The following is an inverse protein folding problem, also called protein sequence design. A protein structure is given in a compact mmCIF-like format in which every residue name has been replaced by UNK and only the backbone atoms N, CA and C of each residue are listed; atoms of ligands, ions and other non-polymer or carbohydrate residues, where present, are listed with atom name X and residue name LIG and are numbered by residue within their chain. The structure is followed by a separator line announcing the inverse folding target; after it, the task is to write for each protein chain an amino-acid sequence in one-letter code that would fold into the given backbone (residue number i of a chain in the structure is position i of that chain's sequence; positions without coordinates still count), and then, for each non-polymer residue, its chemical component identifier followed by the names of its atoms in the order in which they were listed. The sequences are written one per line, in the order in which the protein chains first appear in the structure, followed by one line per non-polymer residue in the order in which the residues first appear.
data_IF_745441340741
#
_entry.id   IF_745441340741
#
_cell.length_a   1.000
_cell.length_b   1.000
_cell.length_c   1.000
_cell.angle_alpha   90.00
_cell.angle_beta   90.00
_cell.angle_gamma   90.00
#
_symmetry.space_group_name_H-M   'P 1'
#
loop_
_entity.id
_entity.type
_entity.pdbx_description
1 polymer ?
#
# COMPACT_ATOMS: atom_id res chain seq x y z
N UNK A 1 -3.48 -7.61 12.25
CA UNK A 1 -2.43 -7.62 10.72
C UNK A 1 -0.81 -8.24 10.72
N UNK A 2 -0.31 -8.54 11.48
CA UNK A 2 0.50 -9.51 11.33
C UNK A 2 0.15 -11.02 11.29
N UNK A 3 -0.84 -11.52 12.00
CA UNK A 3 -1.39 -12.72 12.61
C UNK A 3 -2.35 -12.84 10.62
N UNK A 4 -2.76 -12.05 10.44
CA UNK A 4 -4.04 -12.53 9.24
C UNK A 4 -2.99 -12.09 7.65
N UNK A 5 -1.84 -11.49 7.92
CA UNK A 5 -0.79 -12.26 6.79
C UNK A 5 -0.34 -13.65 6.92
N UNK A 6 0.80 -14.08 8.26
CA UNK A 6 0.58 -15.52 8.18
C UNK A 6 -0.46 -16.54 8.07
N UNK A 7 -1.43 -15.82 8.28
CA UNK A 7 -3.22 -16.85 7.65
C UNK A 7 -3.14 -17.11 6.20
N UNK A 8 -2.55 -15.61 5.34
CA UNK A 8 -2.69 -15.37 3.94
C UNK A 8 -1.54 -16.11 3.74
N UNK A 9 0.06 -16.18 4.36
CA UNK A 9 0.80 -16.80 3.39
C UNK A 9 0.96 -18.57 3.67
N UNK A 10 0.41 -18.94 4.52
CA UNK A 10 0.26 -20.50 5.02
C UNK A 10 -0.33 -21.17 3.49
N UNK A 11 -1.32 -20.89 2.47
CA UNK A 11 -1.83 -21.53 2.03
C UNK A 11 -0.57 -21.80 0.64
N UNK A 12 0.68 -21.18 0.66
CA UNK A 12 1.13 -20.97 -0.23
C UNK A 12 2.31 -22.02 0.38
N UNK A 13 2.53 -22.64 1.92
CA UNK A 13 3.61 -23.21 1.96
C UNK A 13 4.76 -22.36 3.04
N UNK A 14 4.40 -21.14 3.22
CA UNK A 14 5.20 -20.03 4.44
C UNK A 14 4.79 -19.82 5.75
N UNK A 15 5.40 -19.48 6.49
CA UNK A 15 4.77 -18.92 7.83
C UNK A 15 5.65 -17.90 8.37
N UNK A 16 5.39 -16.88 9.37
CA UNK A 16 6.10 -15.76 9.86
C UNK A 16 6.73 -16.14 11.07
N UNK A 17 8.20 -16.05 11.10
CA UNK A 17 8.79 -16.41 12.62
C UNK A 17 8.49 -15.50 13.16
N UNK A 18 8.05 -15.98 14.76
CA UNK A 18 8.49 -14.85 15.75
C UNK A 18 6.95 -13.93 15.61
N UNK A 19 5.52 -14.44 15.64
CA UNK A 19 4.45 -13.79 15.88
C UNK A 19 3.91 -14.00 17.03
N UNK A 20 4.74 -14.52 18.33
CA UNK A 20 4.57 -14.93 19.75
C UNK A 20 5.55 -13.81 20.21
N UNK A 21 6.91 -13.39 19.84
CA UNK A 21 7.87 -12.99 20.70
C UNK A 21 7.55 -11.47 19.72
N UNK A 22 6.73 -10.72 19.06
CA UNK A 22 7.17 -9.76 17.92
C UNK A 22 7.98 -10.15 16.86
N UNK A 23 7.24 -9.65 15.66
CA UNK A 23 7.38 -10.00 14.08
C UNK A 23 8.61 -8.74 14.18
N UNK A 24 10.10 -8.96 13.72
CA UNK A 24 11.27 -8.07 13.52
C UNK A 24 10.85 -8.41 11.71
N UNK A 25 11.98 -6.88 11.33
CA UNK A 25 12.02 -6.67 10.05
C UNK A 25 12.92 -7.84 9.35
N UNK A 26 13.88 -8.13 10.14
CA UNK A 26 14.65 -9.50 9.63
C UNK A 26 13.69 -10.89 9.37
N UNK A 27 12.56 -11.19 9.84
CA UNK A 27 11.46 -11.95 9.96
C UNK A 27 10.60 -12.13 8.89
N UNK A 28 10.47 -10.74 8.55
CA UNK A 28 9.57 -10.39 7.27
C UNK A 28 10.71 -10.70 5.55
N UNK A 29 12.16 -9.88 5.89
CA UNK A 29 12.92 -10.05 4.97
C UNK A 29 12.96 -11.44 4.82
N UNK A 30 13.48 -12.38 5.73
CA UNK A 30 13.77 -13.90 5.32
C UNK A 30 12.69 -14.81 4.73
N UNK A 31 11.38 -14.30 5.16
CA UNK A 31 10.27 -14.38 4.18
C UNK A 31 9.72 -14.35 2.48
N UNK A 32 10.24 -12.99 2.68
CA UNK A 32 10.64 -12.00 1.00
C UNK A 32 11.42 -13.07 0.33
N UNK A 33 13.11 -13.26 0.93
CA UNK A 33 14.00 -13.95 0.03
C UNK A 33 13.55 -15.61 0.01
N UNK A 34 12.79 -15.99 0.96
CA UNK A 34 12.20 -17.45 0.37
C UNK A 34 11.44 -17.55 -0.47
N UNK A 35 10.69 -16.58 -1.08
CA UNK A 35 9.55 -16.38 -1.68
C UNK A 35 10.07 -15.96 -2.85
N UNK A 36 11.37 -15.56 -3.03
CA UNK A 36 11.87 -14.71 -4.48
C UNK A 36 11.68 -16.07 -5.28
N UNK A 37 11.45 -15.42 -6.89
CA UNK A 37 11.23 -16.19 -7.83
C UNK A 37 9.39 -17.02 -7.94
N UNK A 38 9.00 -17.04 -6.47
CA UNK A 38 7.62 -17.63 -6.81
C UNK A 38 6.49 -16.77 -7.21
N UNK A 39 5.92 -17.48 -8.21
CA UNK A 39 4.94 -16.47 -8.07
C UNK A 39 3.64 -16.15 -7.44
N UNK A 40 3.77 -16.22 -6.20
CA UNK A 40 2.82 -15.44 -4.97
C UNK A 40 3.84 -14.45 -4.57
N UNK A 41 5.19 -14.13 -5.03
CA UNK A 41 5.58 -13.65 -4.45
C UNK A 41 5.18 -11.68 -4.37
N UNK A 42 4.38 -11.33 -5.57
CA UNK A 42 4.83 -10.18 -5.73
C UNK A 42 3.22 -9.67 -4.76
N UNK A 43 2.00 -10.85 -4.46
CA UNK A 43 1.12 -10.87 -3.86
C UNK A 43 1.41 -10.33 -2.70
N UNK A 44 2.04 -11.33 -2.01
CA UNK A 44 2.65 -11.48 -1.10
C UNK A 44 3.06 -9.54 -0.04
N UNK A 45 4.13 -9.48 -1.20
CA UNK A 45 4.84 -8.09 -1.13
C UNK A 45 3.46 -7.20 -0.82
N UNK A 46 2.72 -7.05 -1.68
CA UNK A 46 1.78 -6.25 -1.18
C UNK A 46 0.86 -6.50 -0.75
N UNK A 47 0.58 -7.47 0.37
CA UNK A 47 -0.19 -7.73 1.30
C UNK A 47 0.74 -7.60 2.59
N UNK A 48 1.66 -7.73 2.97
CA UNK A 48 3.00 -7.67 3.70
C UNK A 48 2.51 -6.43 3.92
N UNK A 49 3.13 -5.15 2.74
CA UNK A 49 3.24 -3.65 2.68
C UNK A 49 2.24 -3.09 3.38
N UNK A 50 0.20 -3.25 3.07
CA UNK A 50 -0.85 -3.03 3.69
C UNK A 50 -0.86 -3.51 5.33
N UNK A 51 0.00 -4.36 5.72
CA UNK A 51 -0.07 -5.30 7.32
C UNK A 51 0.90 -4.60 7.58
N UNK A 52 1.52 -3.63 7.26
CA UNK A 52 2.91 -2.61 8.12
C UNK A 52 2.08 -1.42 8.35
N UNK A 53 2.25 -0.93 9.87
CA UNK A 53 1.98 0.63 10.05
C UNK A 53 2.89 1.11 9.39
N UNK A 54 1.69 2.72 8.96
CA UNK A 54 2.20 3.82 8.17
C UNK A 54 3.21 4.33 8.87
N UNK A 55 4.04 5.14 8.25
CA UNK A 55 5.36 5.52 9.44
C UNK A 55 4.57 7.41 9.90
N UNK A 56 5.43 7.30 11.07
CA UNK A 56 4.86 8.91 11.68
C UNK A 56 6.03 9.41 12.37
N UNK A 57 5.99 10.99 12.54
CA UNK A 57 6.81 11.40 13.32
C UNK A 57 6.10 11.38 15.00
N UNK A 58 7.59 10.88 15.74
CA UNK A 58 7.36 11.07 17.41
C UNK A 58 8.39 11.72 17.71
N UNK A 59 8.37 11.98 19.12
CA UNK A 59 9.63 12.67 19.97
C UNK A 59 10.10 11.48 20.25
N UNK A 60 9.83 10.12 20.58
CA UNK A 60 10.20 9.35 21.08
C UNK A 60 10.92 9.02 19.89
N UNK A 61 12.73 7.91 20.17
CA UNK A 61 13.11 7.42 19.11
C UNK A 61 12.31 5.52 19.35
N UNK A 62 11.75 5.54 18.18
CA UNK A 62 10.85 4.08 17.76
C UNK A 62 11.49 3.65 16.68
N UNK A 63 12.96 3.98 16.37
CA UNK A 63 13.61 3.51 15.18
C UNK A 63 12.73 3.56 14.33
N UNK A 64 13.21 2.57 12.67
CA UNK A 64 12.50 2.75 11.64
C UNK A 64 12.47 1.26 11.22
N UNK A 65 11.09 0.71 11.27
CA UNK A 65 10.53 -0.80 11.06
C UNK A 65 11.22 -1.07 9.88
N UNK A 66 11.17 -0.84 8.66
CA UNK A 66 11.17 -1.30 7.08
C UNK A 66 13.00 -1.12 7.08
N UNK A 67 13.35 0.48 7.85
CA UNK A 67 14.92 -0.01 7.62
C UNK A 67 15.50 -0.74 8.59
N UNK A 68 15.25 -1.55 9.36
CA UNK A 68 15.62 -1.93 10.65
C UNK A 68 17.17 -1.74 11.78
N UNK A 69 16.43 -0.16 11.45
CA UNK A 69 17.67 1.16 12.00
C UNK A 69 16.97 0.85 13.59
N UNK A 70 17.98 0.82 14.48
CA UNK A 70 17.79 0.93 15.88
C UNK A 70 17.51 2.71 16.34
N UNK A 71 18.21 3.55 15.07
CA UNK A 71 17.97 4.88 15.79
C UNK A 71 17.66 5.60 14.11
N UNK A 72 17.01 6.37 13.97
CA UNK A 72 16.51 7.06 12.78
C UNK A 72 15.58 8.56 13.09
N UNK A 73 16.41 9.50 12.28
CA UNK A 73 15.46 10.50 12.19
C UNK A 73 15.46 11.25 10.60
N UNK A 74 14.41 11.74 10.15
CA UNK A 74 14.70 12.80 8.95
C UNK A 74 15.88 13.75 9.00
N UNK A 75 16.85 14.00 8.11
CA UNK A 75 17.44 14.93 8.42
C UNK A 75 18.19 15.57 6.81
N UNK A 76 17.60 15.32 6.32
CA UNK A 76 18.60 15.69 4.35
C UNK A 76 17.81 16.51 3.99
N UNK A 77 16.48 16.94 4.10
CA UNK A 77 15.08 17.83 3.45
C UNK A 77 14.84 18.82 4.49
N UNK A 78 15.21 19.58 4.94
CA UNK A 78 15.24 20.76 6.15
C UNK A 78 13.90 21.78 5.18
N UNK A 79 14.26 21.85 3.40
CA UNK A 79 13.15 23.21 2.93
C UNK A 79 11.60 22.55 3.19
N UNK A 80 11.02 21.23 3.09
CA UNK A 80 9.96 20.99 2.47
C UNK A 80 9.83 20.00 3.52
N UNK A 81 10.50 19.41 4.69
CA UNK A 81 10.23 18.99 6.15
C UNK A 81 10.26 19.44 7.28
N UNK A 82 9.46 20.21 7.80
CA UNK A 82 9.56 21.08 9.30
C UNK A 82 10.69 19.74 10.39
N UNK A 83 9.94 18.72 10.00
CA UNK A 83 10.93 17.60 11.45
C UNK A 83 12.59 17.46 10.88
N UNK A 84 12.93 17.51 9.52
CA UNK A 84 14.41 17.97 9.32
C UNK A 84 14.76 19.33 10.31
N UNK A 85 14.37 20.14 9.74
CA UNK A 85 14.27 21.34 10.01
C UNK A 85 14.64 21.65 11.60
N UNK A 86 13.70 20.97 12.65
CA UNK A 86 13.85 20.90 14.30
C UNK A 86 15.50 20.08 14.39
N UNK A 87 15.42 19.37 13.56
CA UNK A 87 16.45 18.48 13.91
C UNK A 87 17.83 19.31 13.97
N UNK A 88 17.83 19.43 12.42
CA UNK A 88 18.82 20.47 12.00
C UNK A 88 18.97 22.12 13.55
N UNK A 89 17.96 22.31 14.08
CA UNK A 89 18.11 23.40 15.32
C UNK A 89 18.46 22.73 16.41
N UNK A 90 18.20 21.79 16.56
CA UNK A 90 18.92 20.54 18.08
C UNK A 90 20.04 20.38 17.69
N UNK A 91 20.86 20.35 16.60
CA UNK A 91 21.94 19.68 16.52
C UNK A 91 22.72 21.31 16.37
N UNK A 92 22.19 22.31 16.00
CA UNK A 92 23.15 23.78 16.34
C UNK A 92 23.80 23.69 17.70
N UNK A 93 21.97 24.01 18.34
CA UNK A 93 21.98 24.07 19.08
C UNK A 93 22.78 23.31 20.27
N UNK A 94 23.63 22.05 20.23
CA UNK A 94 23.99 21.67 20.80
C UNK A 94 25.43 21.79 20.60
N UNK A 95 25.70 21.81 19.44
CA UNK A 95 27.13 22.20 18.92
C UNK A 95 27.73 23.65 18.98
N UNK A 96 26.80 24.66 19.37
CA UNK A 96 27.38 25.87 19.89
C UNK A 96 27.11 26.05 21.48
N UNK A 97 26.87 25.13 22.34
CA UNK A 97 26.76 24.73 23.87
C UNK A 97 25.50 25.59 24.21
N UNK A 98 24.85 25.46 23.26
CA UNK A 98 23.41 26.58 23.35
C UNK A 98 22.33 25.21 24.42
N UNK A 99 21.98 24.28 23.97
CA UNK A 99 21.67 22.96 24.62
C UNK A 99 21.65 22.42 26.06
N UNK A 100 21.41 24.12 26.93
CA UNK A 100 21.50 23.78 28.77
C UNK A 100 20.41 23.21 28.77
N UNK A 101 19.74 22.82 30.25
CA UNK A 101 18.72 22.01 30.57
C UNK A 101 17.49 22.60 30.19
N UNK A 102 16.91 23.76 30.18
CA UNK A 102 16.35 24.90 29.93
C UNK A 102 15.53 25.17 28.70
N UNK A 103 16.78 24.64 27.95
CA UNK A 103 16.77 24.82 26.20
C UNK A 103 15.93 23.02 26.14
N UNK A 104 16.51 22.15 26.85
CA UNK A 104 15.72 20.88 26.49
C UNK A 104 14.59 20.90 27.13
N UNK A 105 14.38 21.20 28.11
CA UNK A 105 12.73 21.07 28.72
C UNK A 105 11.69 21.52 27.84
N UNK A 106 12.26 23.12 27.26
CA UNK A 106 11.45 23.83 26.25
C UNK A 106 11.17 23.03 24.33
N UNK A 107 12.34 22.69 24.23
CA UNK A 107 12.24 21.19 23.17
C UNK A 107 11.46 20.22 23.60
N UNK A 108 11.48 19.76 24.68
CA UNK A 108 11.08 18.29 24.47
C UNK A 108 9.23 18.63 24.96
N UNK A 109 8.69 20.05 25.46
CA UNK A 109 7.87 20.18 26.10
C UNK A 109 7.13 20.53 24.27
N UNK A 110 7.62 21.09 23.67
CA UNK A 110 7.11 21.22 22.04
C UNK A 110 7.29 20.30 20.95
N UNK A 111 8.29 19.21 21.19
CA UNK A 111 8.32 18.15 20.16
C UNK A 111 6.91 17.07 19.94
N UNK A 112 5.87 17.20 20.89
CA UNK A 112 5.00 16.51 20.97
C UNK A 112 3.48 16.91 19.42
N UNK A 113 3.49 18.24 19.93
CA UNK A 113 2.91 19.22 18.49
C UNK A 113 3.58 18.99 17.56
N UNK A 114 4.51 19.54 17.56
CA UNK A 114 5.37 19.32 16.26
C UNK A 114 5.56 17.86 15.42
N UNK A 115 5.54 16.79 16.02
CA UNK A 115 5.75 15.46 15.31
C UNK A 115 3.80 14.76 15.20
N UNK A 116 2.95 15.62 15.73
CA UNK A 116 1.17 15.07 15.43
C UNK A 116 1.17 16.22 14.25
N UNK A 117 1.49 17.41 14.19
CA UNK A 117 1.26 18.22 13.05
C UNK A 117 1.81 18.08 11.65
N UNK A 118 3.26 17.44 11.96
CA UNK A 118 3.98 17.37 10.96
C UNK A 118 3.83 16.05 10.17
N UNK A 119 2.97 15.03 10.86
CA UNK A 119 2.24 14.03 10.50
C UNK A 119 1.21 13.97 10.10
N UNK A 120 0.39 14.75 10.32
CA UNK A 120 -1.24 15.43 10.02
C UNK A 120 -1.02 15.90 8.66
N UNK A 121 0.27 16.67 8.60
CA UNK A 121 0.50 17.65 7.06
C UNK A 121 1.21 16.36 6.10
N UNK A 122 2.01 15.93 6.61
CA UNK A 122 2.50 15.19 5.46
C UNK A 122 1.65 13.60 5.25
N UNK A 123 0.14 13.45 5.75
CA UNK A 123 -0.75 12.68 5.46
C UNK A 123 -1.52 13.27 4.31
N UNK A 124 -1.82 14.85 4.63
CA UNK A 124 -2.54 15.80 3.78
C UNK A 124 -1.65 15.94 2.42
N UNK A 125 -0.26 16.06 2.47
CA UNK A 125 0.41 16.29 1.20
C UNK A 125 0.23 14.88 0.20
N UNK A 126 0.49 14.02 1.06
CA UNK A 126 0.57 12.24 0.28
C UNK A 126 -1.17 11.75 -0.25
N UNK A 127 -1.96 12.67 0.25
CA UNK A 127 -3.52 12.32 -0.36
C UNK A 127 -3.70 13.39 -1.39
N UNK A 128 -3.32 14.37 -1.31
CA UNK A 128 -3.48 15.74 -2.52
C UNK A 128 -2.62 15.06 -3.70
N UNK A 129 -1.68 14.51 -3.20
CA UNK A 129 -0.97 13.90 -4.41
C UNK A 129 -1.63 12.97 -5.44
N UNK A 130 -1.80 11.56 -4.54
CA UNK A 130 -2.85 10.56 -4.91
C UNK A 130 -3.54 11.32 -5.84
N UNK A 131 -4.73 12.51 -5.12
CA UNK A 131 -6.04 12.48 -5.70
C UNK A 131 -5.50 13.27 -7.66
N UNK A 132 -4.53 14.39 -7.10
CA UNK A 132 -4.14 14.76 -8.70
C UNK A 132 -3.52 13.11 -9.68
N UNK A 133 -2.95 12.33 -9.20
CA UNK A 133 -2.62 11.54 -10.19
C UNK A 133 -3.64 10.59 -10.61
N UNK A 134 -4.69 10.29 -9.60
CA UNK A 134 -6.01 10.02 -9.99
C UNK A 134 -6.88 10.94 -11.16
N UNK A 135 -6.70 12.02 -11.00
CA UNK A 135 -7.19 12.95 -11.64
C UNK A 135 -7.09 13.05 -13.23
N UNK A 136 -5.08 13.12 -13.42
CA UNK A 136 -4.28 12.31 -14.31
C UNK A 136 -4.66 11.60 -15.29
N UNK A 137 -4.47 10.26 -14.11
CA UNK A 137 -5.37 8.72 -14.95
C UNK A 137 -6.19 8.33 -15.94
N UNK A 138 -7.36 9.41 -14.66
CA UNK A 138 -8.62 9.12 -15.27
C UNK A 138 -8.84 9.70 -16.47
N UNK A 139 -8.26 11.39 -16.22
CA UNK A 139 -8.56 12.35 -17.51
C UNK A 139 -7.34 11.46 -18.94
N UNK A 140 -6.10 11.04 -18.75
CA UNK A 140 -6.01 10.20 -19.88
C UNK A 140 -6.36 9.17 -20.10
N UNK A 141 -7.30 8.27 -19.39
CA UNK A 141 -8.24 6.97 -19.72
C UNK A 141 -9.55 7.48 -20.30
N UNK A 142 -9.49 8.49 -19.95
CA UNK A 142 -11.05 9.08 -21.01
C UNK A 142 -11.02 9.37 -22.76
N UNK A 143 -9.65 9.27 -22.88
CA UNK A 143 -9.57 9.12 -24.55
C UNK A 143 -9.32 7.59 -24.68
N UNK A 144 -9.29 6.92 -23.76
CA UNK A 144 -9.17 5.27 -24.18
C UNK A 144 -10.33 4.48 -23.96
N UNK A 145 -11.62 5.10 -23.94
CA UNK A 145 -12.71 4.75 -23.29
C UNK A 145 -13.02 3.70 -24.73
N UNK A 146 -13.38 2.12 -24.37
CA UNK A 146 -13.90 1.06 -25.10
C UNK A 146 -12.61 0.57 -25.97
N UNK A 147 -11.13 0.84 -25.30
CA UNK A 147 -10.12 0.14 -25.23
C UNK A 147 -9.95 -1.59 -24.47
N UNK A 148 -8.93 -2.12 -25.10
CA UNK A 148 -8.93 -3.94 -24.16
C UNK A 148 -7.17 -3.72 -23.75
N UNK A 149 -7.17 -3.75 -22.77
CA UNK A 149 -5.80 -4.06 -21.69
C UNK A 149 -5.81 -5.16 -21.22
N UNK A 150 -5.00 -5.85 -20.82
CA UNK A 150 -4.34 -6.80 -20.01
C UNK A 150 -3.81 -5.68 -18.77
N UNK A 151 -4.15 -6.67 -17.72
CA UNK A 151 -3.68 -6.13 -16.35
C UNK A 151 -3.41 -7.05 -15.37
N UNK A 152 -3.16 -6.80 -13.97
CA UNK A 152 -3.14 -7.28 -12.84
C UNK A 152 -4.41 -7.05 -11.77
N UNK A 153 -4.72 -8.00 -10.80
CA UNK A 153 -5.70 -7.88 -9.88
C UNK A 153 -4.97 -7.17 -8.81
N UNK A 154 -4.84 -6.10 -8.18
CA UNK A 154 -4.20 -5.29 -8.01
C UNK A 154 -4.96 -5.21 -6.15
N UNK A 155 -6.18 -5.51 -6.60
CA UNK A 155 -7.20 -5.55 -5.19
C UNK A 155 -8.54 -6.35 -5.50
N UNK A 156 -8.95 -6.48 -4.57
CA UNK A 156 -10.17 -7.62 -4.04
C UNK A 156 -10.91 -7.18 -3.09
N UNK A 157 -12.15 -7.10 -3.19
CA UNK A 157 -13.28 -6.65 -2.11
C UNK A 157 -14.45 -6.76 -2.83
N UNK A 158 -15.35 -6.90 -1.69
CA UNK A 158 -16.66 -7.30 -1.61
C UNK A 158 -17.44 -6.57 -2.94
N UNK A 159 -17.08 -5.22 -3.40
CA UNK A 159 -17.92 -4.79 -4.38
C UNK A 159 -17.06 -4.56 -5.61
N UNK A 160 -16.40 -5.48 -5.89
CA UNK A 160 -15.24 -5.88 -7.35
C UNK A 160 -14.01 -6.22 -7.11
N UNK A 161 -13.36 -6.31 -8.57
CA UNK A 161 -11.82 -6.27 -8.26
C UNK A 161 -11.09 -5.11 -8.77
N UNK A 162 -10.41 -4.42 -8.36
CA UNK A 162 -9.21 -3.43 -9.10
C UNK A 162 -7.83 -4.16 -9.79
N UNK A 163 -8.04 -3.59 -10.71
CA UNK A 163 -6.86 -4.38 -11.84
C UNK A 163 -5.78 -3.24 -12.20
N UNK A 164 -4.62 -3.35 -12.29
CA UNK A 164 -3.67 -2.33 -12.50
C UNK A 164 -3.16 -2.97 -13.80
N UNK A 165 -3.18 -1.52 -14.88
CA UNK A 165 -2.54 -2.19 -16.50
C UNK A 165 -1.12 -1.56 -16.18
N UNK A 166 -0.26 -2.00 -16.96
CA UNK A 166 1.13 -2.27 -17.03
C UNK A 166 1.74 -0.22 -17.26
N UNK A 167 0.77 0.55 -17.25
CA UNK A 167 0.92 1.83 -17.24
C UNK A 167 0.59 2.39 -15.81
N UNK A 168 0.48 1.83 -15.08
CA UNK A 168 -0.10 2.37 -13.71
C UNK A 168 -1.03 2.33 -13.06
N UNK A 169 -1.97 2.45 -14.45
CA UNK A 169 -3.69 2.96 -13.88
C UNK A 169 -4.41 1.98 -13.41
N UNK A 170 -4.57 2.31 -12.67
CA UNK A 170 -6.00 1.43 -11.42
C UNK A 170 -7.60 1.67 -12.14
N UNK A 171 -8.32 0.58 -12.26
CA UNK A 171 -9.41 0.91 -13.08
C UNK A 171 -10.14 -0.38 -11.45
N UNK A 172 -11.83 -0.34 -11.59
CA UNK A 172 -12.30 -1.11 -10.84
C UNK A 172 -13.17 -1.65 -11.83
N UNK A 173 -13.16 -2.77 -11.87
CA UNK A 173 -14.35 -3.91 -12.70
C UNK A 173 -15.36 -4.45 -11.11
N UNK A 174 -16.28 -3.80 -11.61
CA UNK A 174 -17.64 -3.65 -10.09
C UNK A 174 -18.05 -5.05 -10.45
N UNK A 175 -18.25 -5.56 -9.14
CA UNK A 175 -19.04 -6.97 -9.08
C UNK A 175 -20.15 -7.11 -9.86
N UNK A 176 -20.96 -6.37 -9.74
CA UNK A 176 -22.39 -6.03 -10.83
C UNK A 176 -22.28 -5.78 -12.34
N UNK A 177 -21.09 -6.07 -12.72
CA UNK A 177 -21.30 -5.87 -13.83
C UNK A 177 -20.38 -6.96 -14.60
N UNK A 178 -20.13 -8.29 -13.39
CA UNK A 178 -19.55 -9.25 -13.87
C UNK A 178 -20.86 -10.12 -14.17
N UNK A 179 -21.73 -10.54 -15.55
CA UNK A 179 -22.60 -11.29 -15.86
C UNK A 179 -22.24 -12.89 -15.74
N UNK A 180 -21.39 -13.65 -15.91
CA UNK A 180 -20.67 -15.01 -15.96
C UNK A 180 -21.11 -15.37 -14.70
N UNK A 181 -21.37 -14.90 -13.91
CA UNK A 181 -21.44 -15.98 -12.31
C UNK A 181 -22.16 -15.14 -11.23
N UNK A 182 -22.59 -15.11 -10.01
CA UNK A 182 -22.50 -14.95 -8.88
C UNK A 182 -21.06 -14.96 -7.94
N UNK A 183 -20.38 -13.40 -7.74
CA UNK A 183 -19.49 -14.48 -6.73
C UNK A 183 -19.54 -13.69 -5.29
N UNK A 184 -19.12 -14.46 -4.58
CA UNK A 184 -18.80 -14.40 -3.34
C UNK A 184 -16.90 -13.60 -2.88
N UNK A 185 -17.06 -12.58 -2.02
CA UNK A 185 -15.69 -12.41 -1.97
C UNK A 185 -15.06 -13.15 -0.45
N UNK A 186 -14.23 -13.76 -0.80
CA UNK A 186 -13.45 -14.36 0.56
C UNK A 186 -12.17 -13.90 1.32
N UNK A 187 -12.60 -12.92 2.32
CA UNK A 187 -11.45 -12.05 2.99
C UNK A 187 -10.03 -12.55 3.27
N UNK A 188 -10.37 -13.85 3.60
CA UNK A 188 -8.72 -14.42 3.94
C UNK A 188 -7.93 -14.98 2.74
N UNK A 189 -8.80 -15.36 1.50
CA UNK A 189 -8.32 -15.47 0.84
C UNK A 189 -7.31 -14.70 -0.54
N UNK A 190 -8.52 -13.41 -0.44
CA UNK A 190 -8.25 -12.10 -1.11
C UNK A 190 -8.74 -12.61 -2.51
N UNK A 191 -9.71 -13.32 -2.73
CA UNK A 191 -10.30 -14.22 -3.97
C UNK A 191 -11.84 -13.52 -3.86
N UNK A 192 -12.43 -13.22 -4.97
CA UNK A 192 -13.85 -13.39 -5.63
C UNK A 192 -14.12 -15.11 -6.26
N UNK A 193 -15.03 -15.54 -5.53
CA UNK A 193 -15.11 -16.94 -5.53
C UNK A 193 -16.94 -17.27 -6.61
N UNK A 194 -17.21 -17.64 -7.81
CA UNK A 194 -17.94 -17.47 -8.56
C UNK A 194 -19.00 -19.10 -7.57
N UNK A 195 -20.03 -18.60 -7.33
CA UNK A 195 -21.21 -19.74 -7.18
C UNK A 195 -21.55 -20.90 -7.77
N UNK A 196 -22.01 -20.51 -9.26
CA UNK A 196 -22.15 -21.57 -10.43
C UNK A 196 -20.78 -22.20 -10.92
N UNK A 197 -19.93 -21.30 -11.10
CA UNK A 197 -19.06 -22.22 -11.99
C UNK A 197 -17.50 -22.51 -10.97
N UNK A 198 -17.38 -22.20 -10.16
CA UNK A 198 -16.31 -22.12 -9.37
C UNK A 198 -15.36 -21.14 -9.74
N UNK A 199 -15.24 -20.22 -10.90
CA UNK A 199 -14.42 -19.62 -11.28
C UNK A 199 -13.92 -18.59 -10.35
N UNK A 200 -12.63 -18.73 -10.12
CA UNK A 200 -11.72 -17.69 -8.86
C UNK A 200 -10.74 -16.26 -9.63
N UNK A 201 -10.90 -15.51 -9.05
CA UNK A 201 -10.35 -14.11 -9.31
C UNK A 201 -9.44 -13.87 -7.57
N UNK A 202 -8.18 -13.87 -7.87
CA UNK A 202 -7.40 -13.85 -6.98
C UNK A 202 -6.40 -12.88 -7.29
N UNK A 203 -5.84 -12.29 -5.74
CA UNK A 203 -4.95 -10.91 -6.01
C UNK A 203 -3.46 -11.47 -6.95
N UNK A 204 -3.56 -10.80 -7.95
CA UNK A 204 -2.31 -11.14 -8.83
C UNK A 204 -2.67 -11.83 -9.68
N UNK A 205 -3.76 -11.98 -10.46
CA UNK A 205 -4.06 -12.63 -11.30
C UNK A 205 -3.74 -11.70 -12.21
N UNK A 206 -3.73 -12.13 -13.81
CA UNK A 206 -3.46 -11.33 -14.77
C UNK A 206 -5.25 -11.89 -15.45
N UNK A 207 -5.96 -10.68 -16.12
CA UNK A 207 -6.76 -10.40 -16.55
C UNK A 207 -7.06 -9.55 -17.49
N UNK A 208 -7.87 -9.56 -18.34
CA UNK A 208 -8.79 -8.87 -19.83
C UNK A 208 -9.41 -8.35 -19.45
N UNK A 209 -9.42 -6.74 -19.48
CA UNK A 209 -10.63 -6.00 -19.25
C UNK A 209 -10.68 -4.97 -20.53
N UNK A 210 -12.11 -4.48 -20.43
CA UNK A 210 -11.78 -2.88 -21.00
C UNK A 210 -12.56 -1.82 -20.74
N UNK A 211 -12.10 -0.72 -21.15
CA UNK A 211 -12.31 0.65 -20.23
C UNK A 211 -13.67 0.85 -20.68
N UNK A 212 -14.50 0.70 -19.60
CA UNK A 212 -15.87 1.11 -19.86
C UNK A 212 -16.39 2.38 -19.10
N UNK A 213 -15.59 2.95 -18.69
CA UNK A 213 -16.21 4.41 -18.19
C UNK A 213 -15.12 5.44 -17.33
N UNK A 214 -14.37 6.63 -17.85
CA UNK A 214 -13.43 6.63 -17.09
C UNK A 214 -13.63 8.49 -16.81
N UNK A 215 -14.72 8.46 -15.41
CA UNK A 215 -14.65 10.13 -15.11
C UNK A 215 -13.90 10.83 -14.19
N UNK A 216 -13.61 11.44 -15.25
CA UNK A 216 -12.37 12.91 -14.83
C UNK A 216 -13.10 13.79 -13.60
N UNK A 217 -14.21 14.05 -12.96
CA UNK A 217 -15.09 14.80 -11.45
C UNK A 217 -15.01 14.21 -10.98
N UNK A 218 -15.20 12.17 -10.59
CA UNK A 218 -15.34 11.43 -9.75
C UNK A 218 -13.95 11.09 -9.39
N UNK A 219 -12.89 11.12 -10.47
CA UNK A 219 -11.20 10.67 -10.67
C UNK A 219 -11.39 9.15 -10.38
N UNK A 220 -12.61 8.80 -11.05
CA UNK A 220 -12.69 6.67 -11.14
C UNK A 220 -12.79 6.48 -12.81
N UNK A 221 -11.91 5.13 -12.75
CA UNK A 221 -11.85 4.38 -14.15
C UNK A 221 -12.68 3.05 -13.73
N UNK A 222 -13.82 2.68 -14.44
CA UNK A 222 -14.64 1.47 -14.27
C UNK A 222 -13.92 1.08 -15.67
N UNK A 223 -13.73 -0.59 -15.31
CA UNK A 223 -13.26 -1.24 -16.33
C UNK A 223 -14.33 -2.18 -16.20
N UNK A 224 -14.35 -3.26 -17.08
CA UNK A 224 -15.47 -4.38 -17.36
C UNK A 224 -14.39 -5.44 -17.78
N UNK A 225 -15.05 -6.61 -17.57
CA UNK A 225 -14.22 -8.03 -18.38
C UNK A 225 -14.43 -8.24 -19.13
N UNK A 226 -13.48 -8.59 -20.68
CA UNK A 226 -13.49 -9.08 -21.70
C UNK A 226 -14.14 -10.40 -21.90
N UNK A 227 -15.59 -10.53 -22.58
CA UNK A 227 -16.24 -11.76 -22.36
C UNK A 227 -15.34 -12.61 -23.43
N UNK A 228 -15.38 -13.83 -22.02
CA UNK A 228 -14.78 -14.92 -22.99
C UNK A 228 -12.70 -15.17 -22.40
N UNK A 229 -12.20 -14.46 -21.87
CA UNK A 229 -11.32 -14.10 -21.79
C UNK A 229 -11.36 -15.38 -19.98
N UNK A 230 -10.35 -16.55 -20.60
CA UNK A 230 -9.62 -17.53 -19.38
C UNK A 230 -8.89 -16.76 -18.89
N UNK A 231 -9.21 -17.00 -17.24
CA UNK A 231 -7.95 -16.45 -16.40
C UNK A 231 -6.80 -17.42 -16.71
N UNK A 232 -5.62 -17.37 -16.79
CA UNK A 232 -4.58 -17.97 -16.76
C UNK A 232 -4.21 -18.60 -15.10
N UNK A 233 -5.59 -19.76 -14.57
CA UNK A 233 -4.77 -19.65 -13.13
C UNK A 233 -3.04 -20.56 -13.66
N UNK A 234 -2.42 -20.36 -13.17
CA UNK A 234 -1.06 -20.78 -12.78
C UNK A 234 -1.06 -22.12 -12.37
N UNK A 235 -0.14 -22.72 -13.27
CA UNK A 235 0.01 -24.13 -12.90
C UNK A 235 1.19 -24.71 -11.77
#
# INVERSE_FOLDING_TARGET
KMQDLDAFVQPFGYRIKGLNKGVTPKNLQQLLERMEGQSCAAVVNRVMLRSLQKARYAPQNLGHFGLAATDYCHFTSPIRRYPDLTVHRSVKAVLRGMADGRWVEEAAASMPAIALESSEKEAAAVKAEREVDDLKMAEYMSAHVGEHFEGVISGVTEFGIFVELPNTVEGLVRLATMEDDYYDFNEKAYALIGRRTGKQYHLGDTVKVIVAKADVVSRQIDFAMEKGARTAAGR
#
